data_IF_625620241931
#
_entry.id   IF_625620241931
#
_cell.length_a   1.000
_cell.length_b   1.000
_cell.length_c   1.000
_cell.angle_alpha   90.00
_cell.angle_beta   90.00
_cell.angle_gamma   90.00
#
_symmetry.space_group_name_H-M   'P 1'
#
loop_
_entity.id
_entity.type
_entity.pdbx_description
1 polymer ?
#
# COMPACT_ATOMS: atom_id res chain seq x y z
N UNK A 1 0.48 9.44 -7.52
CA UNK A 1 0.51 8.04 -7.58
C UNK A 1 0.20 7.31 -8.72
N UNK A 2 0.74 6.40 -9.53
CA UNK A 2 0.40 5.50 -10.63
C UNK A 2 0.01 4.39 -10.20
N UNK A 3 -1.55 4.05 -11.07
CA UNK A 3 -2.05 2.50 -10.80
C UNK A 3 -2.04 2.39 -12.19
N UNK A 4 -1.11 0.75 -11.79
CA UNK A 4 -0.86 -0.10 -13.13
C UNK A 4 -1.57 -1.58 -13.32
N UNK A 5 -2.25 -2.02 -14.32
CA UNK A 5 -3.01 -3.19 -14.42
C UNK A 5 -1.99 -4.12 -15.03
N UNK A 6 -1.12 -5.18 -14.51
CA UNK A 6 -0.40 -6.10 -15.60
C UNK A 6 -1.28 -7.57 -15.92
N UNK A 7 -1.87 -7.97 -17.28
CA UNK A 7 -2.66 -8.97 -17.24
C UNK A 7 -1.80 -9.95 -17.93
N UNK A 8 -1.55 -10.91 -17.21
CA UNK A 8 -0.57 -12.00 -17.31
C UNK A 8 -1.68 -13.35 -17.77
N UNK A 9 -1.08 -14.07 -18.73
CA UNK A 9 -1.52 -15.17 -19.41
C UNK A 9 -1.25 -16.59 -19.69
N UNK A 10 -0.94 -17.41 -19.72
CA UNK A 10 -0.14 -18.75 -19.55
C UNK A 10 0.38 -19.10 -18.44
N UNK A 11 1.95 -19.64 -18.98
CA UNK A 11 2.62 -20.17 -18.15
C UNK A 11 3.44 -19.11 -16.66
N UNK A 12 3.17 -18.96 -15.69
CA UNK A 12 4.07 -17.86 -14.76
C UNK A 12 5.20 -18.15 -15.01
N UNK A 13 6.28 -17.83 -15.45
CA UNK A 13 7.81 -18.74 -15.28
C UNK A 13 9.04 -18.15 -14.80
N UNK A 14 10.46 -18.29 -14.81
CA UNK A 14 11.30 -17.04 -14.30
C UNK A 14 11.05 -16.16 -15.02
N UNK A 15 10.52 -16.53 -17.25
CA UNK A 15 10.79 -15.43 -18.26
C UNK A 15 9.92 -14.15 -17.75
N UNK A 16 8.77 -14.70 -17.56
CA UNK A 16 7.61 -13.74 -17.22
C UNK A 16 8.21 -12.84 -15.90
N UNK A 17 8.20 -13.52 -14.69
CA UNK A 17 8.53 -12.91 -13.64
C UNK A 17 9.64 -12.60 -13.81
N UNK A 18 10.43 -12.01 -14.37
CA UNK A 18 12.01 -11.33 -14.54
C UNK A 18 11.03 -10.33 -15.67
N UNK A 19 11.19 -10.37 -16.32
CA UNK A 19 10.26 -9.40 -17.15
C UNK A 19 9.24 -8.34 -16.68
N UNK A 20 8.37 -8.99 -16.15
CA UNK A 20 7.35 -8.32 -15.00
C UNK A 20 8.28 -7.53 -13.80
N UNK A 21 8.88 -8.19 -13.17
CA UNK A 21 9.97 -6.93 -12.19
C UNK A 21 10.51 -6.33 -12.77
N UNK A 22 11.39 -6.15 -13.40
CA UNK A 22 12.09 -5.17 -14.56
C UNK A 22 10.95 -4.00 -14.40
N UNK A 23 10.30 -4.29 -15.34
CA UNK A 23 9.13 -3.04 -15.75
C UNK A 23 8.44 -2.55 -14.31
N UNK A 24 8.37 -3.50 -13.28
CA UNK A 24 7.95 -3.12 -11.76
C UNK A 24 8.76 -1.96 -11.01
N UNK A 25 10.20 -2.46 -10.99
CA UNK A 25 11.34 -2.17 -10.93
C UNK A 25 11.24 -0.47 -11.28
N UNK A 26 11.22 -0.60 -12.77
CA UNK A 26 10.81 0.96 -13.38
C UNK A 26 10.00 1.69 -12.55
N UNK A 27 8.54 1.15 -12.79
CA UNK A 27 7.51 2.30 -12.23
C UNK A 27 7.68 2.65 -10.99
N UNK A 28 8.20 1.88 -9.89
CA UNK A 28 8.86 1.57 -8.45
C UNK A 28 9.43 3.26 -8.21
N UNK A 29 10.09 3.79 -9.14
CA UNK A 29 10.80 5.21 -9.21
C UNK A 29 9.97 6.12 -8.28
N UNK A 30 8.56 6.21 -7.81
CA UNK A 30 7.78 7.00 -7.16
C UNK A 30 6.77 5.47 -6.90
N UNK A 31 5.77 5.99 -5.64
CA UNK A 31 5.00 5.04 -5.39
C UNK A 31 3.68 5.26 -6.50
N UNK A 32 3.94 4.04 -6.13
CA UNK A 32 2.39 3.42 -7.49
C UNK A 32 1.68 1.68 -6.96
N UNK A 33 0.93 1.69 -7.24
CA UNK A 33 -0.34 0.10 -7.47
C UNK A 33 -0.36 -0.26 -8.43
N UNK A 34 0.26 -1.05 -8.09
CA UNK A 34 0.35 -2.62 -9.10
C UNK A 34 -0.77 -3.53 -8.65
N UNK A 35 -1.75 -4.02 -9.95
CA UNK A 35 -2.52 -5.35 -10.02
C UNK A 35 -1.78 -6.20 -11.08
N UNK A 36 -2.54 -7.29 -10.40
CA UNK A 36 -1.68 -8.81 -11.79
C UNK A 36 -2.89 -9.33 -11.95
N UNK A 37 -3.24 -9.18 -13.10
CA UNK A 37 -4.44 -10.08 -13.09
C UNK A 37 -3.41 -11.64 -13.36
N UNK A 38 -4.50 -12.74 -12.77
CA UNK A 38 -3.48 -14.21 -13.22
C UNK A 38 -5.01 -14.83 -13.70
N UNK A 39 -5.95 -14.19 -14.13
CA UNK A 39 -7.19 -15.23 -14.67
C UNK A 39 -6.65 -15.74 -16.27
N UNK A 40 -6.07 -15.33 -16.61
CA UNK A 40 -5.63 -16.12 -17.91
C UNK A 40 -4.30 -17.21 -17.75
N UNK A 41 -4.00 -17.12 -15.94
CA UNK A 41 -2.50 -17.90 -16.00
C UNK A 41 -2.97 -19.26 -15.56
N UNK A 42 -2.41 -20.31 -16.54
CA UNK A 42 -3.13 -21.56 -16.15
C UNK A 42 -1.63 -22.24 -15.11
N UNK A 43 -0.83 -21.75 -14.62
CA UNK A 43 0.24 -22.53 -13.57
C UNK A 43 1.33 -21.50 -13.37
N UNK A 44 1.91 -21.33 -11.91
CA UNK A 44 2.50 -20.79 -11.59
C UNK A 44 3.77 -21.21 -10.99
N UNK A 45 5.44 -21.63 -11.42
CA UNK A 45 6.33 -22.22 -11.19
C UNK A 45 6.82 -21.82 -9.91
N UNK A 46 7.67 -22.84 -9.51
CA UNK A 46 8.43 -22.37 -8.11
C UNK A 46 9.50 -21.29 -8.23
N UNK A 47 10.21 -21.20 -9.64
CA UNK A 47 11.03 -20.20 -10.15
C UNK A 47 9.97 -18.45 -10.08
N UNK A 48 9.05 -19.13 -10.37
CA UNK A 48 7.63 -17.67 -10.68
C UNK A 48 7.38 -17.28 -9.68
N UNK A 49 7.11 -18.37 -8.38
CA UNK A 49 6.61 -17.44 -7.41
C UNK A 49 7.65 -16.67 -6.71
N UNK A 50 9.12 -17.01 -6.93
CA UNK A 50 10.55 -16.21 -5.98
C UNK A 50 10.38 -14.77 -6.78
N UNK A 51 9.89 -14.75 -8.13
CA UNK A 51 9.86 -13.35 -8.46
C UNK A 51 8.43 -12.34 -8.07
N UNK A 52 7.62 -13.05 -7.50
CA UNK A 52 6.33 -12.70 -7.04
C UNK A 52 6.63 -12.23 -5.19
N UNK A 53 7.50 -13.07 -4.53
CA UNK A 53 8.22 -12.53 -3.26
C UNK A 53 8.90 -11.26 -3.58
N UNK A 54 9.82 -11.44 -4.32
CA UNK A 54 10.59 -9.88 -4.66
C UNK A 54 10.12 -8.73 -5.05
N UNK A 55 8.73 -8.92 -5.95
CA UNK A 55 8.16 -8.15 -6.22
C UNK A 55 7.17 -7.48 -4.76
N UNK A 56 7.13 -7.99 -4.22
CA UNK A 56 6.51 -7.66 -2.69
C UNK A 56 7.12 -7.27 -1.92
N UNK A 57 8.51 -7.64 -1.79
CA UNK A 57 9.44 -6.85 -0.87
C UNK A 57 9.68 -5.68 -1.27
N UNK A 58 10.03 -5.54 -2.84
CA UNK A 58 10.52 -4.17 -3.58
C UNK A 58 9.30 -3.24 -3.43
N UNK A 59 7.94 -3.64 -3.37
CA UNK A 59 6.78 -2.80 -3.33
C UNK A 59 7.10 -1.99 -1.91
N UNK A 60 7.19 -2.86 -0.86
CA UNK A 60 7.50 -1.99 0.50
C UNK A 60 8.37 -1.54 0.55
N UNK A 61 9.43 -2.31 0.01
CA UNK A 61 10.78 -0.57 0.16
C UNK A 61 10.07 0.69 -0.40
N UNK A 62 9.52 0.75 -1.41
CA UNK A 62 9.51 1.80 -2.52
C UNK A 62 8.22 2.59 -1.46
N UNK A 63 7.56 1.93 -0.87
CA UNK A 63 5.73 2.67 -0.48
C UNK A 63 4.57 2.14 -1.62
N UNK A 64 5.06 1.56 -2.55
CA UNK A 64 4.60 1.22 -3.78
C UNK A 64 3.48 -0.34 -2.69
N UNK A 65 2.18 -0.19 -3.61
CA UNK A 65 1.46 -1.35 -3.48
C UNK A 65 1.32 -2.59 -4.25
N UNK A 66 0.89 -3.81 -4.09
CA UNK A 66 1.09 -5.49 -5.02
C UNK A 66 -0.09 -6.10 -5.04
N UNK A 67 -0.80 -6.26 -5.40
CA UNK A 67 -1.95 -7.18 -5.56
C UNK A 67 -2.39 -7.91 -6.64
N UNK A 68 -3.10 -8.96 -6.48
CA UNK A 68 -3.25 -9.62 -7.85
C UNK A 68 -4.68 -10.52 -7.60
N UNK A 69 -5.56 -10.74 -8.74
CA UNK A 69 -6.91 -11.25 -8.60
C UNK A 69 -6.62 -12.74 -9.99
N UNK A 70 -7.69 -13.30 -9.62
CA UNK A 70 -8.05 -14.41 -11.04
C UNK A 70 -7.23 -15.67 -10.80
N UNK A 71 -6.79 -15.73 -9.70
CA UNK A 71 -5.56 -17.10 -9.22
C UNK A 71 -6.31 -17.82 -9.01
N UNK A 72 -5.95 -19.19 -10.30
CA UNK A 72 -6.98 -20.21 -10.51
C UNK A 72 -6.19 -21.23 -9.96
N UNK A 73 -4.85 -21.88 -9.24
CA UNK A 73 -4.30 -22.62 -8.15
C UNK A 73 -3.40 -22.09 -7.14
N UNK A 74 -3.20 -22.54 -6.43
CA UNK A 74 -2.66 -22.23 -5.26
C UNK A 74 -0.98 -22.28 -5.86
N UNK A 75 -0.50 -20.86 -4.98
CA UNK A 75 0.98 -20.75 -5.65
C UNK A 75 1.89 -21.32 -4.52
N UNK A 76 2.68 -22.42 -4.48
CA UNK A 76 3.45 -22.74 -3.70
C UNK A 76 4.61 -21.73 -2.86
N UNK A 77 5.06 -21.86 -1.64
CA UNK A 77 5.32 -21.17 -0.89
C UNK A 77 4.88 -19.94 -1.11
N UNK A 78 4.12 -18.68 -1.40
CA UNK A 78 3.35 -17.62 -1.51
C UNK A 78 2.61 -17.57 0.19
N UNK A 79 3.46 -17.33 1.15
CA UNK A 79 3.04 -17.16 1.98
C UNK A 79 1.55 -15.82 2.12
N UNK A 80 0.64 -15.97 2.79
CA UNK A 80 -1.06 -15.21 2.37
C UNK A 80 -0.32 -13.27 2.77
N UNK A 81 1.03 -13.54 3.61
CA UNK A 81 1.48 -12.22 4.58
C UNK A 81 2.09 -11.88 3.26
N UNK A 82 2.87 -12.03 1.99
CA UNK A 82 3.32 -11.71 1.16
C UNK A 82 2.64 -10.88 0.26
N UNK A 83 1.43 -11.62 -0.84
CA UNK A 83 0.74 -10.79 -1.61
C UNK A 83 -0.40 -11.29 -1.13
N UNK A 84 -1.39 -10.24 -1.18
CA UNK A 84 -3.30 -10.13 -1.21
C UNK A 84 -3.62 -10.86 -2.86
N UNK A 85 -4.47 -11.38 -2.69
CA UNK A 85 -5.43 -12.58 -3.70
C UNK A 85 -6.30 -12.14 -3.86
N UNK A 86 -7.76 -11.77 -4.57
CA UNK A 86 -8.86 -11.33 -4.44
C UNK A 86 -9.48 -12.26 -5.75
N UNK A 87 -10.83 -12.39 -5.46
CA UNK A 87 -11.58 -13.14 -6.38
C UNK A 87 -11.90 -12.30 -7.66
N UNK A 88 -11.92 -11.20 -7.47
CA UNK A 88 -12.50 -10.11 -9.08
C UNK A 88 -11.47 -8.96 -8.80
N UNK A 89 -11.62 -8.19 -10.18
CA UNK A 89 -10.77 -6.79 -10.72
C UNK A 89 -10.98 -6.19 -9.80
N UNK A 90 -12.53 -6.15 -9.58
CA UNK A 90 -12.80 -4.93 -8.76
C UNK A 90 -12.72 -4.61 -6.81
N UNK A 91 -12.43 -5.92 -6.33
CA UNK A 91 -11.83 -6.10 -5.02
C UNK A 91 -10.46 -5.80 -4.90
N UNK A 92 -9.88 -6.65 -5.77
CA UNK A 92 -8.08 -6.15 -6.36
C UNK A 92 -8.29 -4.77 -6.28
N UNK A 93 -8.80 -3.77 -7.19
CA UNK A 93 -8.50 -2.41 -7.38
C UNK A 93 -8.80 -1.68 -6.45
N UNK A 94 -10.25 -1.97 -5.57
CA UNK A 94 -10.63 -1.26 -4.03
C UNK A 94 -9.51 -1.47 -3.29
N UNK A 95 -9.20 -2.82 -2.75
CA UNK A 95 -8.04 -3.01 -2.12
C UNK A 95 -7.05 -2.21 -2.28
N UNK A 96 -6.35 -2.08 -3.67
CA UNK A 96 -4.98 -1.12 -3.62
C UNK A 96 -5.64 0.09 -3.75
N UNK A 97 -6.10 0.68 -3.65
CA UNK A 97 -6.77 2.15 -3.85
C UNK A 97 -7.57 2.91 -2.33
N UNK A 98 -7.72 1.76 -1.53
CA UNK A 98 -7.79 1.93 0.42
C UNK A 98 -6.45 2.38 0.37
N UNK A 99 -5.22 2.20 -0.12
CA UNK A 99 -4.27 2.45 0.00
C UNK A 99 -3.67 4.21 -0.58
N UNK A 100 -4.38 4.43 -1.70
CA UNK A 100 -4.51 5.55 -2.45
C UNK A 100 -5.18 6.37 -1.35
N UNK A 101 -4.34 7.24 -0.80
CA UNK A 101 -4.90 8.73 -0.24
C UNK A 101 -5.06 9.87 -1.62
N UNK A 102 -5.76 10.11 -2.39
CA UNK A 102 -6.38 10.87 -3.17
C UNK A 102 -7.59 11.52 -3.20
N UNK A 103 -7.84 12.45 -2.72
CA UNK A 103 -9.05 13.33 -2.81
C UNK A 103 -10.27 12.71 -3.30
N UNK A 104 -10.82 12.33 -1.96
CA UNK A 104 -12.53 11.74 -1.95
C UNK A 104 -12.89 13.42 -2.10
N UNK A 105 -14.10 13.67 -2.75
CA UNK A 105 -14.80 14.55 -2.62
C UNK A 105 -15.35 14.70 -1.67
N UNK A 106 -16.20 15.59 -0.83
CA UNK A 106 -16.23 16.13 0.38
C UNK A 106 -17.66 15.37 0.84
N UNK A 107 -17.95 14.68 0.09
CA UNK A 107 -19.31 14.37 0.16
C UNK A 107 -19.67 12.98 0.45
N UNK A 108 -18.98 11.95 0.63
CA UNK A 108 -18.97 10.34 0.61
C UNK A 108 -18.99 10.11 2.11
N UNK A 109 -19.81 10.41 3.14
CA UNK A 109 -19.93 10.04 4.55
C UNK A 109 -19.70 8.07 4.40
N UNK A 110 -18.49 8.10 4.75
CA UNK A 110 -18.29 6.41 5.64
C UNK A 110 -18.60 6.65 7.05
N UNK A 111 -20.10 6.04 7.60
CA UNK A 111 -20.04 5.88 9.40
C UNK A 111 -19.33 4.97 9.27
N UNK A 112 -18.81 5.39 10.70
CA UNK A 112 -17.67 3.84 12.12
C UNK A 112 -16.54 4.13 11.60
N UNK A 113 -15.90 4.92 12.41
CA UNK A 113 -14.60 4.36 12.54
C UNK A 113 -14.10 5.14 14.31
N UNK A 114 -14.91 4.90 15.43
CA UNK A 114 -14.97 6.00 16.60
C UNK A 114 -13.69 5.33 17.21
N UNK A 115 -12.22 5.18 16.94
CA UNK A 115 -11.39 5.13 18.16
C UNK A 115 -10.06 5.81 17.93
N UNK A 116 -10.11 6.91 18.66
CA UNK A 116 -8.95 7.87 18.40
C UNK A 116 -8.04 7.42 18.95
N UNK A 117 -7.00 7.36 18.09
CA UNK A 117 -5.18 6.94 18.66
C UNK A 117 -4.65 7.88 19.15
N UNK A 118 -3.57 7.21 20.05
CA UNK A 118 -3.20 8.31 20.99
C UNK A 118 -1.49 8.67 20.19
N UNK A 119 -1.10 9.53 20.07
CA UNK A 119 0.59 10.29 20.03
C UNK A 119 0.91 11.36 21.03
N UNK A 120 1.98 11.50 20.72
CA UNK A 120 3.27 12.11 21.82
C UNK A 120 3.51 13.58 21.23
N UNK A 121 3.28 14.56 22.19
CA UNK A 121 3.74 15.90 21.15
C UNK A 121 5.12 15.96 21.03
N UNK A 122 6.16 16.56 19.88
CA UNK A 122 7.37 16.25 19.38
C UNK A 122 8.02 17.15 20.65
N UNK A 123 7.27 18.19 21.15
CA UNK A 123 7.99 19.43 22.08
C UNK A 123 8.02 18.81 23.34
N UNK A 124 7.02 18.58 24.08
CA UNK A 124 6.82 18.14 25.42
C UNK A 124 6.48 16.60 26.08
N UNK A 125 6.07 16.10 24.91
CA UNK A 125 5.97 14.14 25.25
C UNK A 125 4.75 13.98 25.89
N UNK A 126 3.63 15.03 25.85
CA UNK A 126 2.29 15.14 26.50
C UNK A 126 1.70 14.00 25.47
N UNK A 127 1.12 13.00 26.24
CA UNK A 127 0.45 12.31 25.72
C UNK A 127 -1.31 12.85 25.19
N UNK A 128 -1.45 12.83 23.77
CA UNK A 128 -2.61 13.22 22.91
C UNK A 128 -3.38 12.29 22.36
N UNK A 129 -4.95 12.52 22.67
CA UNK A 129 -5.62 11.71 21.62
C UNK A 129 -5.66 12.49 20.69
N UNK A 130 -5.65 11.79 19.33
CA UNK A 130 -6.06 12.44 17.90
C UNK A 130 -6.67 11.58 17.36
N UNK A 131 -7.87 12.20 16.58
CA UNK A 131 -8.88 11.74 15.68
C UNK A 131 -8.84 11.53 14.31
N UNK A 132 -8.33 12.56 14.06
CA UNK A 132 -7.86 13.05 12.56
C UNK A 132 -6.69 13.27 12.11
N UNK A 133 -6.21 13.44 10.82
CA UNK A 133 -5.01 13.51 10.59
C UNK A 133 -5.05 15.58 10.32
N UNK A 134 -3.43 15.46 10.19
CA UNK A 134 -3.40 17.54 9.90
C UNK A 134 -2.85 18.29 11.38
N UNK A 135 -2.86 19.24 11.09
CA UNK A 135 -2.65 20.16 11.95
C UNK A 135 -3.14 20.24 13.46
N UNK A 136 -2.14 19.91 14.30
CA UNK A 136 -2.52 19.37 16.00
C UNK A 136 -1.50 20.97 16.66
N UNK A 137 -2.61 21.55 17.52
CA UNK A 137 -1.75 22.38 18.34
C UNK A 137 -1.59 21.40 19.80
N UNK A 138 -0.60 21.55 20.35
CA UNK A 138 -0.45 20.50 22.02
C UNK A 138 -0.92 21.55 22.59
N UNK A 139 -1.96 21.62 23.45
CA UNK A 139 -2.79 22.10 24.34
C UNK A 139 -1.90 22.66 25.89
N UNK A 140 -0.40 21.60 26.06
CA UNK A 140 0.80 22.33 27.20
C UNK A 140 1.40 22.59 27.01
N UNK A 141 2.06 22.85 25.81
CA UNK A 141 3.20 23.50 25.21
C UNK A 141 2.78 24.82 23.99
N UNK A 142 1.43 24.57 23.50
CA UNK A 142 1.01 25.46 22.36
C UNK A 142 2.09 25.01 21.25
N UNK A 143 2.94 23.96 21.27
CA UNK A 143 3.51 24.05 19.58
C UNK A 143 2.57 23.38 18.63
N UNK A 144 2.81 23.83 17.61
CA UNK A 144 2.03 23.32 16.45
C UNK A 144 2.89 22.45 15.66
N UNK A 145 2.08 20.91 15.35
CA UNK A 145 2.86 19.94 14.53
C UNK A 145 1.99 19.28 13.89
N UNK A 146 2.55 18.37 12.56
CA UNK A 146 1.60 18.08 12.10
C UNK A 146 1.32 16.45 12.34
N UNK A 147 0.27 15.75 12.12
CA UNK A 147 0.12 14.41 12.71
C UNK A 147 -0.44 13.78 11.40
N UNK A 148 0.43 12.97 10.58
CA UNK A 148 0.17 11.93 9.85
C UNK A 148 -1.07 10.94 9.57
N UNK A 149 -1.70 10.39 8.91
CA UNK A 149 -2.94 8.91 8.73
C UNK A 149 -1.88 7.91 10.13
N UNK A 150 -0.63 7.58 9.93
CA UNK A 150 0.05 6.60 10.74
C UNK A 150 -0.14 6.75 12.24
N UNK A 151 -0.21 8.01 12.57
CA UNK A 151 0.12 8.88 13.99
C UNK A 151 1.08 9.21 14.10
N UNK A 152 2.45 9.39 13.03
CA UNK A 152 4.21 10.01 13.28
C UNK A 152 3.88 11.41 13.16
N UNK A 153 4.02 11.68 14.16
CA UNK A 153 4.46 13.66 14.12
C UNK A 153 5.50 14.05 13.65
N UNK A 154 4.84 15.49 13.29
CA UNK A 154 6.42 15.82 12.41
C UNK A 154 6.31 17.44 13.03
N UNK A 155 7.52 18.01 13.84
CA UNK A 155 7.41 19.19 13.76
C UNK A 155 7.51 20.17 12.52
N UNK A 156 6.93 21.17 12.48
CA UNK A 156 7.19 22.28 11.70
C UNK A 156 8.74 23.12 12.13
N UNK A 157 10.08 22.38 11.53
CA UNK A 157 11.32 23.37 11.44
C UNK A 157 11.50 24.37 10.45
N UNK A 158 10.85 25.46 12.11
CA UNK A 158 11.57 26.81 10.86
C UNK A 158 12.72 26.98 10.31
N UNK A 159 12.80 26.92 8.79
CA UNK A 159 14.46 27.28 8.45
C UNK A 159 14.46 28.96 9.08
N UNK A 160 15.24 29.49 9.65
CA UNK A 160 15.88 30.62 9.89
C UNK A 160 16.75 31.25 8.75
#
# INVERSE_FOLDING_TARGET
MKSLLFRLAGKFSAEIGSELYLKLKEETLSPSLFCLDFSEVNEVTEVGSEFLKKMAVRCKETGSKLAGFGLKTEIPGLESQTLSFFNTEAECIHYLESFYIGDSPANELHPNSKEGKTIHCPECQTKLRFKQMGDHLCPNCQVKFFVNQKGWVSAYERLL
#
